data_IF_287950933486
#
_entry.id   IF_287950933486
#
_cell.length_a   1.000
_cell.length_b   1.000
_cell.length_c   1.000
_cell.angle_alpha   90.00
_cell.angle_beta   90.00
_cell.angle_gamma   90.00
#
_symmetry.space_group_name_H-M   'P 1'
#
loop_
_entity.id
_entity.type
_entity.pdbx_description
1 polymer ?
#
# COMPACT_ATOMS: atom_id res chain seq x y z
N UNK A 1 22.34 -7.03 2.42
CA UNK A 1 21.54 -5.71 2.48
C UNK A 1 22.22 -5.16 4.08
N UNK A 2 22.80 -4.29 4.32
CA UNK A 2 23.45 -3.91 5.66
C UNK A 2 22.32 -2.65 5.79
N UNK A 3 22.18 -3.57 7.38
CA UNK A 3 20.99 -2.60 8.09
C UNK A 3 20.84 -1.25 8.18
N UNK A 4 21.68 -0.22 7.58
CA UNK A 4 22.26 1.23 7.55
C UNK A 4 21.16 2.19 6.20
N UNK A 5 20.09 1.59 5.57
CA UNK A 5 19.95 2.15 4.34
C UNK A 5 18.36 3.07 4.87
N UNK A 6 17.81 2.84 6.09
CA UNK A 6 16.27 3.31 6.44
C UNK A 6 16.53 4.35 7.33
N UNK A 7 15.77 5.43 6.34
CA UNK A 7 15.01 6.41 7.02
C UNK A 7 13.98 6.51 7.35
N UNK A 8 13.59 7.44 8.16
CA UNK A 8 12.28 7.85 9.03
C UNK A 8 10.83 8.01 7.57
N UNK A 9 9.82 7.01 7.63
CA UNK A 9 8.46 6.90 6.05
C UNK A 9 8.51 8.51 5.56
N UNK A 10 8.60 9.73 6.46
CA UNK A 10 8.20 10.72 6.57
C UNK A 10 9.36 11.82 5.30
N UNK A 11 10.24 11.29 5.98
CA UNK A 11 11.38 11.56 4.54
C UNK A 11 11.95 10.84 4.07
N UNK A 12 11.45 9.68 3.54
CA UNK A 12 11.55 8.69 2.52
C UNK A 12 10.52 9.10 1.08
N UNK A 13 9.42 9.51 2.45
CA UNK A 13 7.98 9.69 0.97
C UNK A 13 7.69 11.49 1.35
N UNK A 14 8.48 12.30 1.34
CA UNK A 14 8.30 13.96 1.47
C UNK A 14 7.06 14.16 0.84
N UNK A 15 6.19 15.15 1.18
CA UNK A 15 4.90 15.76 0.14
C UNK A 15 3.64 14.17 0.54
N UNK A 16 4.09 13.23 0.46
CA UNK A 16 2.58 12.37 0.86
C UNK A 16 2.21 12.55 2.30
N UNK A 17 0.89 12.14 2.16
CA UNK A 17 0.20 12.55 3.50
C UNK A 17 -1.08 10.98 3.63
N UNK A 18 -0.65 10.11 4.86
CA UNK A 18 -1.61 9.46 4.77
C UNK A 18 -2.37 9.61 5.99
N UNK A 19 -3.66 8.66 6.22
CA UNK A 19 -4.29 9.05 6.95
C UNK A 19 -3.97 8.10 8.44
N UNK A 20 -4.71 8.88 9.61
CA UNK A 20 -4.19 7.90 10.80
C UNK A 20 -4.29 7.23 11.19
N UNK A 21 -3.76 6.33 11.87
CA UNK A 21 -4.00 4.68 12.45
C UNK A 21 -5.11 5.31 13.76
N UNK A 22 -5.98 4.15 14.24
CA UNK A 22 -6.73 4.27 14.86
C UNK A 22 -6.18 4.38 16.72
N UNK A 23 -6.90 5.36 17.55
CA UNK A 23 -6.43 5.97 18.66
C UNK A 23 -6.06 4.64 19.54
N UNK A 24 -5.27 4.63 19.94
CA UNK A 24 -3.93 4.00 20.90
C UNK A 24 -3.58 2.46 20.26
N UNK A 25 -3.67 2.77 18.66
CA UNK A 25 -2.71 1.75 17.86
C UNK A 25 -1.32 2.14 18.05
N UNK A 26 -0.50 1.16 17.95
CA UNK A 26 0.77 1.46 17.25
C UNK A 26 1.13 0.35 16.32
N UNK A 27 1.39 1.08 15.16
CA UNK A 27 2.40 0.95 14.19
C UNK A 27 3.27 -0.18 14.56
N UNK A 28 3.60 -1.44 13.83
CA UNK A 28 4.69 -2.27 13.68
C UNK A 28 5.36 -2.96 13.19
N UNK A 29 4.65 -2.59 11.64
CA UNK A 29 5.32 -2.89 10.19
C UNK A 29 4.16 -1.94 9.12
N UNK A 30 4.85 -1.79 7.74
CA UNK A 30 4.04 -1.28 6.98
C UNK A 30 4.80 -2.04 5.48
N UNK A 31 3.65 -2.11 4.71
CA UNK A 31 4.18 -2.31 2.84
C UNK A 31 3.72 -1.36 2.72
N UNK A 32 4.50 -0.38 1.51
CA UNK A 32 4.08 0.68 0.99
C UNK A 32 4.26 1.05 -0.61
N UNK A 33 3.28 0.72 -1.43
CA UNK A 33 3.27 1.38 -2.92
C UNK A 33 3.16 2.94 -2.79
N UNK A 34 4.18 3.45 -3.73
CA UNK A 34 4.44 4.65 -4.26
C UNK A 34 4.31 4.70 -5.38
N UNK A 35 3.41 5.10 -6.23
CA UNK A 35 3.19 5.88 -7.61
C UNK A 35 4.10 6.94 -7.68
N UNK A 36 5.45 6.68 -8.19
CA UNK A 36 5.75 7.85 -8.75
C UNK A 36 6.77 7.66 -9.94
N UNK A 37 7.37 8.90 -10.76
CA UNK A 37 7.99 8.86 -11.99
C UNK A 37 9.09 8.34 -12.17
N UNK A 38 9.28 7.32 -12.69
CA UNK A 38 11.09 7.13 -13.01
C UNK A 38 12.00 8.08 -13.81
N UNK A 39 13.04 7.58 -14.06
CA UNK A 39 14.08 8.67 -14.60
C UNK A 39 13.83 9.05 -16.00
N UNK A 40 12.96 8.46 -16.87
CA UNK A 40 12.41 8.63 -18.31
C UNK A 40 11.21 9.64 -17.86
N UNK A 41 10.55 9.92 -16.86
CA UNK A 41 9.63 10.59 -16.46
C UNK A 41 8.08 9.76 -16.73
N UNK A 42 8.18 8.20 -16.58
CA UNK A 42 6.92 7.63 -16.92
C UNK A 42 6.62 7.31 -15.57
N UNK A 43 5.17 7.06 -15.28
CA UNK A 43 4.54 6.67 -14.01
C UNK A 43 5.06 5.13 -13.67
N UNK A 44 5.52 4.91 -12.37
CA UNK A 44 5.67 3.85 -12.42
C UNK A 44 5.56 3.57 -10.75
N UNK A 45 5.71 2.04 -10.50
CA UNK A 45 5.10 1.79 -8.78
C UNK A 45 7.09 1.18 -8.30
N UNK A 46 7.09 2.25 -7.25
CA UNK A 46 8.36 1.42 -6.18
C UNK A 46 7.50 1.01 -5.33
N UNK A 47 8.21 0.04 -4.69
CA UNK A 47 7.79 -1.26 -3.73
C UNK A 47 8.65 -0.62 -2.48
N UNK A 48 8.21 -0.28 -1.01
CA UNK A 48 9.22 -0.10 -0.12
C UNK A 48 7.88 -1.12 1.15
N UNK A 49 9.34 -1.32 1.94
CA UNK A 49 8.61 -2.12 3.72
C UNK A 49 9.28 -1.96 4.40
N UNK A 50 8.63 -1.17 5.93
CA UNK A 50 9.61 -0.76 6.86
C UNK A 50 10.09 -2.81 7.52
N UNK A 51 11.17 -2.03 8.21
CA UNK A 51 11.48 -3.44 8.90
C UNK A 51 10.30 -4.29 9.85
N UNK A 52 10.60 -5.71 10.26
CA UNK A 52 9.41 -5.98 11.79
C UNK A 52 8.45 -7.02 10.11
N UNK A 53 7.94 -7.17 9.07
CA UNK A 53 7.36 -7.94 8.18
C UNK A 53 8.18 -9.04 7.74
N UNK A 54 7.89 -10.33 8.10
CA UNK A 54 8.77 -11.61 7.46
C UNK A 54 7.30 -11.85 6.30
N UNK A 55 8.00 -12.61 5.38
CA UNK A 55 7.62 -12.65 3.64
C UNK A 55 6.31 -13.44 4.03
N UNK A 56 6.07 -14.43 4.97
CA UNK A 56 4.55 -14.66 5.08
C UNK A 56 3.63 -13.51 5.36
N UNK A 57 3.65 -12.90 6.32
CA UNK A 57 3.03 -11.36 6.88
C UNK A 57 2.83 -11.03 5.41
N UNK A 58 3.74 -10.54 4.71
CA UNK A 58 4.05 -9.79 3.41
C UNK A 58 3.38 -10.51 2.39
N UNK A 59 3.23 -11.62 2.39
CA UNK A 59 2.10 -12.32 1.00
C UNK A 59 0.93 -12.56 1.44
N UNK A 60 0.50 -12.64 2.90
CA UNK A 60 -0.70 -12.87 3.10
C UNK A 60 -1.20 -11.35 3.42
N UNK A 61 -0.02 -10.30 3.74
CA UNK A 61 -1.25 -8.74 3.60
C UNK A 61 -1.64 -8.48 2.42
N UNK A 62 -0.74 -8.69 1.31
CA UNK A 62 -1.02 -8.87 0.10
C UNK A 62 -2.09 -9.42 -0.56
N UNK A 63 -1.94 -10.62 -0.54
CA UNK A 63 -3.01 -11.72 -1.09
C UNK A 63 -4.50 -11.10 -0.65
N UNK A 64 -4.70 -10.95 1.01
CA UNK A 64 -5.90 -10.35 1.67
C UNK A 64 -6.57 -8.97 0.91
N UNK A 65 -5.22 -8.20 0.54
CA UNK A 65 -5.59 -6.92 0.04
C UNK A 65 -6.17 -6.81 -1.18
N UNK A 66 -5.81 -8.04 -1.92
CA UNK A 66 -5.60 -7.73 -3.85
C UNK A 66 -7.52 -8.52 -3.57
N UNK A 67 -7.61 -9.26 -2.74
CA UNK A 67 -8.59 -10.10 -2.70
C UNK A 67 -10.01 -9.08 -2.48
N UNK A 68 -9.94 -8.30 -1.39
CA UNK A 68 -10.89 -7.41 -0.81
C UNK A 68 -10.86 -6.39 -1.88
N UNK A 69 -9.65 -5.62 -2.86
CA UNK A 69 -9.69 -4.77 -3.21
C UNK A 69 -10.94 -5.55 -5.20
N UNK A 70 -10.34 -6.66 -5.35
CA UNK A 70 -11.05 -7.33 -6.46
C UNK A 70 -12.93 -7.68 -5.33
N UNK A 71 -13.22 -7.89 -4.99
CA UNK A 71 -14.71 -7.92 -4.93
C UNK A 71 -15.33 -6.66 -4.35
N UNK A 72 -14.38 -5.56 -3.65
CA UNK A 72 -14.82 -3.96 -3.61
C UNK A 72 -15.37 -3.65 -5.65
N UNK A 73 -14.40 -3.53 -6.27
CA UNK A 73 -14.65 -3.18 -7.72
C UNK A 73 -15.67 -4.59 -8.36
N UNK A 74 -15.95 -5.61 -7.84
CA UNK A 74 -16.96 -6.32 -8.70
C UNK A 74 -18.06 -5.88 -8.16
N UNK A 75 -18.44 -5.65 -6.85
CA UNK A 75 -19.65 -5.34 -6.32
C UNK A 75 -20.21 -3.94 -7.08
N UNK A 76 -18.70 -3.01 -7.16
CA UNK A 76 -19.19 -1.91 -7.74
C UNK A 76 -19.40 -1.44 -9.13
N UNK A 77 -19.13 -2.76 -10.05
CA UNK A 77 -19.36 -2.81 -11.14
C UNK A 77 -20.76 -3.20 -11.21
N UNK A 78 -21.31 -4.31 -10.43
CA UNK A 78 -22.61 -4.91 -10.48
C UNK A 78 -23.64 -4.13 -10.47
N UNK A 79 -23.71 -2.90 -9.24
CA UNK A 79 -24.29 -2.17 -8.67
C UNK A 79 -24.54 -1.09 -10.26
N UNK A 80 -23.73 -0.70 -10.65
CA UNK A 80 -23.94 0.01 -11.86
C UNK A 80 -25.20 -0.39 -12.60
N UNK A 81 -24.41 -1.81 -13.13
CA UNK A 81 -25.51 -2.50 -14.09
C UNK A 81 -26.93 -2.52 -13.50
N UNK A 82 -27.38 -2.13 -12.01
CA UNK A 82 -28.95 -2.72 -11.62
C UNK A 82 -29.61 -1.03 -11.65
N UNK A 83 -28.79 0.02 -11.89
CA UNK A 83 -29.11 1.39 -12.51
C UNK A 83 -30.18 1.15 -13.40
N UNK A 84 -29.88 0.73 -14.73
CA UNK A 84 -30.00 0.82 -16.19
C UNK A 84 -31.22 0.29 -16.52
N UNK A 85 -32.15 -0.86 -15.93
CA UNK A 85 -33.26 -1.53 -16.23
C UNK A 85 -34.70 -1.08 -15.16
#
# INVERSE_FOLDING_TARGET
MDDDDYVPVGEALSGLTVAPLPEGWTALGAIVLVKCFDEEGRSSWAFRRTDGLNDEELLGALTVRTDLLRRELLDAYTSDDEEDD
#
